data_IF_491186171152
#
_entry.id   IF_491186171152
#
_cell.length_a   1.000
_cell.length_b   1.000
_cell.length_c   1.000
_cell.angle_alpha   90.00
_cell.angle_beta   90.00
_cell.angle_gamma   90.00
#
_symmetry.space_group_name_H-M   'P 1'
#
loop_
_entity.id
_entity.type
_entity.pdbx_description
1 polymer ?
#
# COMPACT_ATOMS: atom_id res chain seq x y z
N UNK A 1 19.15 0.03 4.63
CA UNK A 1 17.94 0.91 4.15
C UNK A 1 17.55 -0.02 2.69
N UNK A 2 18.62 -0.74 2.02
CA UNK A 2 18.36 -1.75 1.28
C UNK A 2 17.40 -2.93 1.40
N UNK A 3 17.45 -3.26 2.60
CA UNK A 3 16.60 -4.31 3.20
C UNK A 3 15.01 -3.84 3.06
N UNK A 4 14.51 -2.52 3.59
CA UNK A 4 13.58 -1.92 3.78
C UNK A 4 12.83 -1.65 2.59
N UNK A 5 13.00 -1.21 1.21
CA UNK A 5 13.21 -0.95 -0.21
C UNK A 5 12.65 -2.43 -1.24
N UNK A 6 13.96 -3.20 -0.43
CA UNK A 6 13.30 -4.82 -1.05
C UNK A 6 12.20 -5.41 -0.06
N UNK A 7 12.01 -5.10 0.88
CA UNK A 7 10.43 -6.14 1.66
C UNK A 7 8.98 -5.32 0.83
N UNK A 8 9.47 -3.76 0.96
CA UNK A 8 8.40 -3.13 0.13
C UNK A 8 8.05 -3.68 -1.50
N UNK A 9 9.46 -4.17 -2.21
CA UNK A 9 8.98 -4.68 -3.62
C UNK A 9 8.59 -6.10 -3.56
N UNK A 10 8.84 -6.71 -2.64
CA UNK A 10 8.17 -8.11 -2.57
C UNK A 10 6.74 -8.17 -1.66
N UNK A 11 6.40 -6.81 -1.08
CA UNK A 11 5.25 -6.95 -0.65
C UNK A 11 4.29 -6.34 -2.13
N UNK A 12 5.01 -5.32 -2.94
CA UNK A 12 3.88 -5.22 -3.82
C UNK A 12 3.73 -5.95 -4.68
N UNK A 13 5.05 -6.63 -5.07
CA UNK A 13 4.82 -7.73 -6.04
C UNK A 13 3.63 -9.02 -5.64
N UNK A 14 3.80 -9.65 -4.58
CA UNK A 14 2.99 -10.18 -3.83
C UNK A 14 1.38 -9.66 -4.02
N UNK A 15 0.75 -8.57 -3.64
CA UNK A 15 0.12 -7.89 -4.09
C UNK A 15 -0.90 -7.85 -5.23
N UNK A 16 -0.03 -7.79 -6.01
CA UNK A 16 0.23 -7.86 -7.81
C UNK A 16 -0.33 -9.00 -8.06
N UNK A 17 0.18 -10.02 -7.64
CA UNK A 17 0.54 -11.36 -8.19
C UNK A 17 -0.74 -12.33 -7.54
N UNK A 18 -1.72 -11.20 -5.87
CA UNK A 18 -2.53 -12.17 -5.23
C UNK A 18 -3.85 -11.84 -5.54
N UNK A 19 -4.11 -10.25 -6.31
CA UNK A 19 -4.81 -9.74 -6.58
C UNK A 19 -6.04 -10.46 -7.65
N UNK A 20 -6.04 -10.94 -8.53
CA UNK A 20 -6.72 -11.34 -9.75
C UNK A 20 -7.34 -12.89 -8.54
N UNK A 21 -6.42 -13.90 -7.83
CA UNK A 21 -7.13 -15.10 -7.48
C UNK A 21 -7.86 -14.62 -6.28
N UNK A 22 -7.48 -14.03 -5.67
CA UNK A 22 -8.21 -13.07 -4.10
C UNK A 22 -9.55 -12.66 -4.32
N UNK A 23 -9.43 -11.78 -5.56
CA UNK A 23 -11.14 -11.34 -5.78
C UNK A 23 -12.10 -12.76 -6.66
N UNK A 24 -11.20 -13.94 -7.26
CA UNK A 24 -12.14 -15.15 -7.87
C UNK A 24 -12.58 -15.86 -6.26
N UNK A 25 -11.25 -16.24 -5.74
CA UNK A 25 -11.75 -16.59 -4.33
C UNK A 25 -12.60 -16.47 -3.34
N UNK A 26 -13.14 -14.77 -3.75
CA UNK A 26 -13.99 -14.47 -2.66
C UNK A 26 -15.15 -13.95 -3.40
N UNK A 27 -15.63 -14.62 -4.88
CA UNK A 27 -16.77 -15.13 -5.41
C UNK A 27 -17.44 -16.25 -4.89
N UNK A 28 -16.31 -17.58 -4.90
CA UNK A 28 -16.97 -18.17 -4.41
C UNK A 28 -17.74 -18.52 -3.67
N UNK A 29 -17.85 -17.38 -2.58
CA UNK A 29 -19.03 -17.19 -1.65
C UNK A 29 -18.76 -18.53 -0.35
N UNK A 30 -17.47 -18.71 -0.01
CA UNK A 30 -17.21 -19.48 1.00
C UNK A 30 -16.13 -18.84 2.01
N UNK A 31 -16.85 -18.49 3.21
CA UNK A 31 -16.44 -17.60 4.57
C UNK A 31 -15.38 -18.00 4.54
N UNK A 32 -14.85 -19.00 4.69
CA UNK A 32 -13.00 -19.51 4.79
C UNK A 32 -12.17 -18.99 3.80
N UNK A 33 -12.42 -19.24 2.88
CA UNK A 33 -11.66 -18.50 1.68
C UNK A 33 -11.32 -16.94 1.99
N UNK A 34 -12.36 -16.00 1.85
CA UNK A 34 -12.32 -14.66 2.32
C UNK A 34 -11.44 -14.34 3.39
N UNK A 35 -11.26 -15.32 4.90
CA UNK A 35 -11.03 -15.13 5.93
C UNK A 35 -9.57 -15.17 5.90
N UNK A 36 -8.82 -16.25 5.08
CA UNK A 36 -7.82 -16.47 4.54
C UNK A 36 -6.99 -15.47 3.42
N UNK A 37 -7.88 -15.45 2.42
CA UNK A 37 -7.50 -14.22 1.48
C UNK A 37 -7.10 -13.18 2.52
N UNK A 38 -8.06 -12.61 3.46
CA UNK A 38 -7.90 -11.30 3.74
C UNK A 38 -6.61 -11.38 4.52
N UNK A 39 -6.28 -12.30 6.02
CA UNK A 39 -5.49 -12.30 6.45
C UNK A 39 -3.58 -12.14 5.99
N UNK A 40 -4.10 -13.23 5.47
CA UNK A 40 -2.66 -13.57 3.98
C UNK A 40 -2.64 -11.60 3.62
N UNK A 41 -3.48 -11.17 2.77
CA UNK A 41 -3.44 -10.17 2.22
C UNK A 41 -3.00 -9.04 2.81
N UNK A 42 -3.40 -8.76 4.20
CA UNK A 42 -3.39 -7.98 5.47
C UNK A 42 -1.47 -8.17 5.91
N UNK A 43 -1.38 -9.74 5.95
CA UNK A 43 -0.57 -10.02 6.80
C UNK A 43 0.77 -10.07 6.01
N UNK A 44 0.84 -9.69 4.94
CA UNK A 44 2.00 -10.56 3.74
C UNK A 44 1.89 -9.16 3.20
N UNK A 45 1.21 -8.91 2.54
CA UNK A 45 1.20 -7.27 1.73
C UNK A 45 1.17 -6.11 2.27
N UNK A 46 0.46 -6.09 3.42
CA UNK A 46 0.26 -4.43 4.32
C UNK A 46 1.12 -4.71 4.71
N UNK A 47 1.72 -5.64 6.08
CA UNK A 47 2.42 -5.21 6.85
C UNK A 47 4.21 -5.18 6.19
N UNK A 48 4.49 -5.77 5.35
CA UNK A 48 5.30 -5.67 4.56
C UNK A 48 5.65 -4.20 3.94
N UNK A 49 4.73 -3.53 3.22
CA UNK A 49 5.18 -2.13 2.98
C UNK A 49 4.78 -0.97 4.22
N UNK A 50 3.96 -1.28 5.22
CA UNK A 50 3.99 -0.36 6.58
C UNK A 50 5.47 -0.50 7.06
N UNK A 51 5.89 -1.44 7.61
CA UNK A 51 7.36 -1.71 8.55
C UNK A 51 8.55 0.00 7.40
N UNK A 52 8.41 -0.47 5.95
CA UNK A 52 9.19 0.67 5.99
C UNK A 52 8.53 1.79 5.78
N UNK A 53 7.45 2.23 5.73
CA UNK A 53 6.92 3.80 5.72
C UNK A 53 7.24 4.17 7.07
N UNK A 54 7.12 3.02 8.03
CA UNK A 54 7.59 4.09 9.41
C UNK A 54 8.84 4.33 9.65
N UNK A 55 9.59 4.14 8.72
CA UNK A 55 11.37 5.12 9.23
C UNK A 55 11.38 6.48 7.83
N UNK A 56 10.97 5.52 6.90
CA UNK A 56 10.71 6.79 6.00
C UNK A 56 10.07 8.42 5.91
N UNK A 57 8.66 7.82 6.82
CA UNK A 57 8.09 9.14 6.64
C UNK A 57 8.22 10.41 7.87
N UNK A 58 9.21 10.05 8.75
CA UNK A 58 9.85 10.65 9.46
C UNK A 58 11.11 11.72 8.82
N UNK A 59 11.88 10.86 7.95
CA UNK A 59 13.12 11.25 7.00
C UNK A 59 12.83 12.15 6.46
N UNK A 60 11.76 11.52 5.39
CA UNK A 60 11.03 13.37 4.51
C UNK A 60 10.98 14.05 5.38
N UNK A 61 10.31 14.35 6.55
CA UNK A 61 9.71 15.51 6.80
C UNK A 61 10.33 16.59 8.33
N UNK A 62 11.70 16.08 8.30
CA UNK A 62 12.41 16.54 9.01
C UNK A 62 11.84 16.81 10.64
N UNK A 63 13.03 16.71 11.59
CA UNK A 63 12.61 17.00 12.83
C UNK A 63 11.73 18.06 13.45
N UNK A 64 11.46 19.41 12.52
CA UNK A 64 10.57 20.44 13.01
C UNK A 64 9.09 20.21 12.95
N UNK A 65 8.75 19.64 11.90
CA UNK A 65 7.40 19.32 11.52
C UNK A 65 7.30 18.01 11.41
N UNK A 66 8.02 16.69 12.18
CA UNK A 66 7.61 15.20 11.38
C UNK A 66 6.11 15.30 11.66
N UNK A 67 6.04 15.40 13.12
CA UNK A 67 4.75 14.75 13.94
C UNK A 67 3.52 15.20 12.81
N UNK A 68 3.38 16.84 12.18
CA UNK A 68 2.57 17.37 11.42
C UNK A 68 2.37 16.86 10.33
N UNK A 69 3.29 17.40 9.88
CA UNK A 69 3.33 16.08 8.29
C UNK A 69 3.24 14.93 8.56
N UNK A 70 4.00 14.19 9.05
CA UNK A 70 3.40 12.47 8.58
C UNK A 70 1.86 12.46 9.24
N UNK A 71 1.17 13.07 10.45
CA UNK A 71 -0.31 12.87 10.61
C UNK A 71 -1.24 13.32 9.01
N UNK A 72 -0.86 14.60 8.77
CA UNK A 72 -1.33 15.21 7.59
C UNK A 72 -1.33 14.40 5.99
N UNK A 73 -0.18 13.47 5.55
CA UNK A 73 -0.20 12.87 4.69
C UNK A 73 -0.61 11.47 5.14
N UNK A 74 -0.77 10.89 6.42
CA UNK A 74 -1.21 9.66 6.94
C UNK A 74 -2.86 10.48 6.51
N UNK A 75 -3.21 11.36 7.09
CA UNK A 75 -5.21 11.38 6.77
C UNK A 75 -5.57 11.85 5.38
N UNK A 76 -4.86 12.46 4.81
CA UNK A 76 -4.79 12.48 3.28
C UNK A 76 -4.34 10.94 2.66
N UNK A 77 -3.89 10.28 3.07
CA UNK A 77 -3.84 8.99 1.75
C UNK A 77 -5.10 8.17 2.57
N UNK A 78 -5.61 8.07 4.05
CA UNK A 78 -6.41 7.19 4.26
C UNK A 78 -8.23 8.04 3.45
N UNK A 79 -7.79 9.30 3.80
CA UNK A 79 -9.03 9.73 2.90
C UNK A 79 -9.18 9.05 1.13
N UNK A 80 -8.16 8.91 0.48
CA UNK A 80 -7.95 8.57 -0.72
C UNK A 80 -7.86 7.33 -1.24
N UNK A 81 -7.04 7.05 -0.10
CA UNK A 81 -6.83 5.69 -0.43
C UNK A 81 -8.01 4.43 0.50
N UNK A 82 -8.17 4.91 1.67
CA UNK A 82 -9.28 3.80 2.37
C UNK A 82 -11.09 4.90 2.11
N UNK A 83 -11.26 6.26 1.16
CA UNK A 83 -12.33 6.60 0.75
C UNK A 83 -12.44 6.06 -0.52
N UNK A 84 -12.01 6.69 -1.49
CA UNK A 84 -12.50 7.18 -3.00
C UNK A 84 -11.77 5.45 -3.41
N UNK A 85 -10.73 4.90 -3.26
CA UNK A 85 -10.79 3.65 -4.18
C UNK A 85 -11.39 2.36 -3.71
N UNK A 86 -12.12 2.09 -2.31
CA UNK A 86 -13.23 1.47 -2.33
C UNK A 86 -14.24 1.39 -3.54
N UNK A 87 -14.48 3.03 -3.14
CA UNK A 87 -16.07 3.51 -3.45
C UNK A 87 -15.72 3.61 -5.22
N UNK A 88 -14.73 3.62 -5.74
CA UNK A 88 -14.64 3.42 -7.07
C UNK A 88 -15.11 1.87 -7.21
N UNK A 89 -13.74 0.83 -6.58
CA UNK A 89 -14.43 -0.39 -6.97
C UNK A 89 -15.52 -0.77 -6.68
N UNK A 90 -16.35 -0.04 -6.05
CA UNK A 90 -17.59 -0.68 -5.94
C UNK A 90 -18.70 -0.48 -7.29
N UNK A 91 -18.22 1.06 -7.46
CA UNK A 91 -19.27 1.93 -8.20
C UNK A 91 -18.49 0.97 -9.74
N UNK A 92 -17.93 0.41 -10.23
CA UNK A 92 -17.29 -0.28 -11.12
C UNK A 92 -18.02 -1.77 -10.94
N UNK A 93 -17.83 -2.24 -9.85
CA UNK A 93 -18.19 -3.09 -10.14
C UNK A 93 -20.17 -3.41 -10.16
N UNK A 94 -20.63 -2.66 -9.72
CA UNK A 94 -22.22 -2.08 -9.84
C UNK A 94 -22.87 -1.52 -12.13
N UNK A 95 -21.74 -0.77 -11.99
CA UNK A 95 -21.98 -0.93 -13.39
C UNK A 95 -21.56 -1.95 -14.71
N UNK A 96 -20.76 -2.98 -14.26
CA UNK A 96 -20.37 -3.66 -15.10
C UNK A 96 -20.98 -5.39 -14.37
N UNK A 97 -22.25 -4.91 -14.32
CA UNK A 97 -22.81 -6.19 -14.35
C UNK A 97 -22.61 -7.50 -12.72
N UNK A 98 -21.69 -6.89 -11.98
CA UNK A 98 -21.18 -7.60 -10.79
C UNK A 98 -20.04 -8.51 -11.15
N UNK A 99 -19.97 -8.14 -12.37
CA UNK A 99 -18.21 -9.23 -12.70
C UNK A 99 -17.06 -8.45 -11.51
N UNK A 100 -16.71 -9.56 -11.54
CA UNK A 100 -15.38 -9.98 -10.14
C UNK A 100 -14.05 -9.37 -10.57
N UNK A 101 -14.16 -8.99 -12.29
CA UNK A 101 -13.14 -8.95 -13.03
C UNK A 101 -12.62 -7.76 -12.90
N UNK A 102 -13.43 -6.58 -13.06
CA UNK A 102 -13.45 -5.65 -13.21
C UNK A 102 -12.69 -4.86 -12.06
N UNK A 103 -13.23 -5.18 -10.90
CA UNK A 103 -12.52 -4.44 -9.59
C UNK A 103 -11.49 -5.57 -9.55
N UNK A 104 -11.28 -6.69 -9.61
CA UNK A 104 -9.74 -7.23 -9.83
C UNK A 104 -8.57 -6.83 -10.76
N UNK A 105 -8.89 -6.60 -11.32
CA UNK A 105 -8.14 -5.53 -12.89
C UNK A 105 -7.77 -4.43 -12.43
N UNK A 106 -8.57 -3.48 -11.50
CA UNK A 106 -9.03 -2.27 -11.12
C UNK A 106 -7.83 -2.35 -9.83
N UNK A 107 -7.91 -3.02 -8.75
CA UNK A 107 -7.01 -3.38 -7.95
C UNK A 107 -5.43 -4.17 -8.56
N UNK A 108 -5.49 -4.93 -9.10
CA UNK A 108 -4.19 -5.28 -10.13
C UNK A 108 -3.26 -3.37 -10.96
N UNK A 109 -3.99 -3.18 -11.06
CA UNK A 109 -3.44 -1.54 -11.89
C UNK A 109 -3.06 -1.01 -10.37
N UNK A 110 -3.56 -0.66 -9.32
CA UNK A 110 -3.20 0.08 -8.51
C UNK A 110 -1.69 -0.43 -7.49
N UNK A 111 -1.81 -2.07 -7.71
CA UNK A 111 -0.43 -3.21 -7.17
C UNK A 111 0.36 -2.12 -8.24
N UNK A 112 0.44 -2.77 -9.64
CA UNK A 112 1.68 -2.35 -10.30
C UNK A 112 1.86 -0.90 -10.40
N UNK A 113 1.01 0.08 -9.91
CA UNK A 113 1.42 1.62 -9.48
C UNK A 113 2.43 1.61 -8.46
N UNK A 114 1.61 0.87 -7.44
CA UNK A 114 2.58 0.82 -6.21
C UNK A 114 3.90 -0.41 -6.29
N UNK A 115 3.95 -1.31 -6.70
CA UNK A 115 5.08 -1.76 -7.55
C UNK A 115 6.01 -0.47 -8.25
N UNK A 116 5.52 0.15 -9.13
CA UNK A 116 6.44 1.05 -9.86
C UNK A 116 6.97 2.17 -8.78
N UNK A 117 6.45 2.82 -8.19
CA UNK A 117 6.84 3.84 -6.84
C UNK A 117 8.13 3.16 -6.18
N UNK A 118 8.25 2.08 -5.89
CA UNK A 118 9.24 1.14 -5.44
C UNK A 118 10.23 1.66 -6.16
N UNK A 119 10.43 1.70 -7.00
CA UNK A 119 11.66 1.78 -8.32
C UNK A 119 12.09 3.65 -7.70
N UNK A 120 11.21 4.54 -7.91
CA UNK A 120 10.98 6.12 -7.78
C UNK A 120 11.21 6.41 -6.62
N UNK A 121 11.54 5.54 -5.33
CA UNK A 121 11.69 5.75 -3.78
C UNK A 121 12.96 6.17 -4.15
N UNK A 122 13.23 7.20 -3.57
CA UNK A 122 15.00 7.54 -2.83
C UNK A 122 15.15 6.52 -2.15
N UNK A 123 16.78 5.69 -2.17
CA UNK A 123 17.51 5.39 -0.92
C UNK A 123 17.50 6.61 0.38
N UNK A 124 16.66 6.61 1.65
CA UNK A 124 17.31 7.94 2.07
C UNK A 124 18.07 7.47 3.60
N UNK A 125 19.17 6.76 2.96
CA UNK A 125 20.67 5.98 3.74
C UNK A 125 21.44 6.87 3.56
N UNK A 126 21.55 7.07 5.13
CA UNK A 126 22.45 7.99 5.96
C UNK A 126 22.00 9.27 6.39
N UNK A 127 20.77 10.24 6.31
CA UNK A 127 20.78 11.08 6.96
C UNK A 127 20.99 11.16 8.67
N UNK A 128 21.82 11.56 9.14
CA UNK A 128 21.57 11.65 10.92
C UNK A 128 20.70 12.01 11.55
N UNK A 129 19.77 12.11 12.04
CA UNK A 129 18.65 12.93 12.29
C UNK A 129 19.18 13.79 13.63
N UNK A 130 20.21 13.54 14.00
CA UNK A 130 20.99 14.24 15.42
C UNK A 130 21.59 15.59 14.94
N UNK A 131 21.59 15.99 13.44
CA UNK A 131 22.81 16.91 12.92
C UNK A 131 21.97 17.63 12.51
N UNK A 132 21.53 18.73 13.18
CA UNK A 132 20.88 20.11 12.54
C UNK A 132 21.33 20.53 11.49
N UNK A 133 22.11 20.51 10.21
CA UNK A 133 22.48 20.48 9.16
C UNK A 133 21.47 19.74 7.99
N UNK A 134 21.20 18.50 8.64
CA UNK A 134 20.23 17.11 7.68
C UNK A 134 18.97 17.20 8.27
N UNK A 135 18.56 18.12 8.99
CA UNK A 135 17.08 18.24 9.57
C UNK A 135 16.37 19.23 9.20
N UNK A 136 16.79 20.28 7.91
CA UNK A 136 16.13 20.86 7.93
C UNK A 136 15.47 20.43 6.37
#
# INVERSE_FOLDING_TARGET
>A
SEMCIRDSRYGALFQAIIALPAFYLVTLGNVTLVWVVMVVGISLGVQSMLGPQCALLPELFGSQHRFTGVALSRELSAVLAGGFAPMIGVALLAATGHSWLVPAIYSLVLALISFGTTFFTPETNGRDLLLVEDAS
#
